data_IF_170107877387
#
_entry.id   IF_170107877387
#
_cell.length_a   1.000
_cell.length_b   1.000
_cell.length_c   1.000
_cell.angle_alpha   90.00
_cell.angle_beta   90.00
_cell.angle_gamma   90.00
#
_symmetry.space_group_name_H-M   'P 1'
#
loop_
_entity.id
_entity.type
_entity.pdbx_description
1 polymer ?
#
# COMPACT_ATOMS: atom_id res chain seq x y z
N UNK A 1 30.28 36.37 54.56
CA UNK A 1 31.31 36.08 53.80
C UNK A 1 30.37 35.42 52.51
N UNK A 2 29.90 36.18 51.60
CA UNK A 2 30.41 37.26 50.50
C UNK A 2 30.45 35.88 49.21
N UNK A 3 30.09 35.92 47.92
CA UNK A 3 29.87 35.45 47.10
C UNK A 3 31.03 35.72 46.31
N UNK A 4 30.99 34.45 45.04
CA UNK A 4 31.36 34.99 43.70
C UNK A 4 30.63 34.19 42.66
N UNK A 5 29.67 35.22 41.62
CA UNK A 5 29.30 34.53 40.36
C UNK A 5 30.70 34.36 39.60
N UNK A 6 30.41 33.14 38.53
CA UNK A 6 31.09 34.06 36.88
C UNK A 6 30.15 33.24 36.55
N UNK A 7 29.88 34.17 35.12
CA UNK A 7 29.12 34.02 33.88
C UNK A 7 29.92 33.29 33.19
N UNK A 8 29.31 32.68 32.27
CA UNK A 8 30.10 32.08 30.73
C UNK A 8 29.31 32.69 29.57
N UNK A 9 29.46 33.55 28.85
CA UNK A 9 28.87 34.42 27.95
C UNK A 9 29.14 33.23 26.62
N UNK A 10 28.00 33.23 25.92
CA UNK A 10 28.02 32.63 24.61
C UNK A 10 28.27 33.79 23.63
N UNK A 11 28.57 33.19 22.38
CA UNK A 11 29.12 34.04 21.70
C UNK A 11 27.90 33.97 20.40
N UNK A 12 27.63 35.22 19.61
CA UNK A 12 26.20 35.56 18.89
C UNK A 12 26.50 34.77 17.50
N UNK A 13 25.79 34.51 16.85
CA UNK A 13 25.39 34.22 15.50
C UNK A 13 24.68 35.38 14.87
N UNK A 14 25.38 35.94 13.80
CA UNK A 14 24.69 37.29 13.36
C UNK A 14 24.89 36.67 11.70
N UNK A 15 23.72 37.00 11.36
CA UNK A 15 23.46 37.49 9.44
C UNK A 15 23.54 35.72 8.95
N UNK A 16 22.30 35.36 8.22
CA UNK A 16 22.06 35.95 6.96
C UNK A 16 20.37 35.65 6.39
N UNK A 17 19.48 36.79 6.48
CA UNK A 17 18.55 36.63 6.07
C UNK A 17 18.56 37.44 4.88
N UNK A 18 18.05 37.14 3.72
CA UNK A 18 17.51 37.29 1.84
C UNK A 18 17.76 36.57 1.38
N UNK A 19 16.52 35.83 0.26
CA UNK A 19 15.81 36.70 -0.48
C UNK A 19 14.76 35.67 -1.41
N UNK A 20 13.42 36.11 -0.90
CA UNK A 20 11.81 35.73 -1.47
C UNK A 20 11.49 36.43 -2.55
N UNK A 21 11.05 36.40 -3.25
CA UNK A 21 10.33 37.20 -4.60
C UNK A 21 10.75 37.13 -6.36
N UNK A 22 10.60 36.76 -7.08
CA UNK A 22 8.87 36.84 -7.08
C UNK A 22 8.19 35.96 -8.16
N UNK A 23 6.87 36.02 -7.89
CA UNK A 23 5.79 35.16 -8.67
C UNK A 23 6.03 35.72 -10.27
N UNK A 24 5.43 34.88 -11.39
CA UNK A 24 4.49 35.78 -12.07
C UNK A 24 4.21 34.59 -12.99
N UNK A 25 1.94 34.81 -12.67
CA UNK A 25 1.65 34.41 -13.48
C UNK A 25 0.75 34.82 -14.00
N UNK A 26 0.57 34.78 -15.44
CA UNK A 26 -0.90 34.56 -15.95
C UNK A 26 -0.46 34.63 -17.63
N UNK A 27 -0.69 33.98 -18.65
CA UNK A 27 -2.36 34.49 -19.36
C UNK A 27 -3.07 33.08 -19.64
N UNK A 28 -4.30 33.24 -19.60
CA UNK A 28 -5.43 32.24 -20.19
C UNK A 28 -5.65 32.61 -21.78
N UNK A 29 -6.17 31.79 -22.53
CA UNK A 29 -6.66 31.56 -23.61
C UNK A 29 -7.78 31.11 -23.58
N UNK A 30 -9.07 31.51 -23.87
CA UNK A 30 -10.34 31.47 -24.19
C UNK A 30 -10.76 31.71 -25.49
N UNK A 31 -11.37 30.29 -25.78
CA UNK A 31 -11.92 30.27 -26.99
C UNK A 31 -13.64 29.56 -26.93
N UNK A 32 -14.22 30.48 -27.24
CA UNK A 32 -16.33 30.21 -27.24
C UNK A 32 -15.91 29.93 -29.02
N UNK A 33 -17.10 28.78 -29.08
CA UNK A 33 -17.30 28.40 -30.42
C UNK A 33 -19.06 27.60 -30.40
N UNK A 34 -20.07 28.12 -29.92
CA UNK A 34 -20.96 28.38 -30.84
C UNK A 34 -21.28 27.49 -31.61
N UNK A 35 -22.47 26.53 -31.00
CA UNK A 35 -22.79 25.75 -32.40
C UNK A 35 -24.11 26.56 -33.28
N UNK A 36 -24.78 26.26 -34.25
CA UNK A 36 -26.30 26.65 -35.33
C UNK A 36 -27.10 25.20 -35.07
N UNK A 37 -27.95 25.33 -35.11
CA UNK A 37 -29.49 24.23 -35.30
C UNK A 37 -29.89 24.65 -36.36
N UNK A 38 -30.05 23.13 -36.91
CA UNK A 38 -31.32 23.50 -37.93
C UNK A 38 -31.51 23.23 -39.17
N UNK A 39 -31.81 22.13 -39.74
CA UNK A 39 -32.88 22.03 -40.56
C UNK A 39 -33.50 20.37 -40.88
N UNK A 40 -34.45 20.23 -40.97
CA UNK A 40 -35.64 19.52 -41.39
C UNK A 40 -35.41 18.71 -42.96
N UNK A 41 -36.09 17.18 -43.29
CA UNK A 41 -35.80 16.50 -44.30
C UNK A 41 -36.27 15.55 -44.39
N UNK A 42 -37.67 15.43 -43.99
CA UNK A 42 -38.66 14.20 -44.44
C UNK A 42 -38.43 13.47 -45.50
N UNK A 43 -38.46 12.21 -45.84
CA UNK A 43 -38.67 11.74 -46.86
C UNK A 43 -39.06 10.32 -46.86
N UNK A 44 -39.98 9.31 -47.66
CA UNK A 44 -40.39 7.99 -47.18
C UNK A 44 -40.25 7.32 -48.60
N UNK A 45 -40.37 6.03 -48.71
CA UNK A 45 -40.53 4.40 -49.20
C UNK A 45 -39.29 4.27 -50.24
N UNK A 46 -38.64 3.03 -50.41
CA UNK A 46 -39.55 1.91 -50.92
C UNK A 46 -38.45 0.49 -50.67
N UNK A 47 -39.21 -0.12 -50.60
CA UNK A 47 -39.21 -1.82 -50.61
C UNK A 47 -38.12 -1.85 -51.95
N UNK A 48 -37.88 -2.96 -51.80
CA UNK A 48 -37.23 -3.74 -52.83
C UNK A 48 -37.46 -4.97 -52.39
N UNK A 49 -37.56 -6.23 -52.45
CA UNK A 49 -37.49 -7.80 -52.36
C UNK A 49 -36.76 -8.07 -53.32
N UNK A 50 -35.67 -8.89 -52.94
CA UNK A 50 -34.79 -9.94 -53.75
C UNK A 50 -33.95 -10.66 -53.13
N UNK A 51 -34.13 -11.95 -52.98
CA UNK A 51 -33.74 -12.67 -52.42
C UNK A 51 -32.02 -12.88 -51.98
N UNK A 52 -31.57 -13.30 -51.16
CA UNK A 52 -29.87 -13.44 -51.22
C UNK A 52 -29.86 -14.71 -50.22
N UNK A 53 -28.97 -15.90 -50.86
CA UNK A 53 -28.68 -17.37 -50.40
C UNK A 53 -28.32 -17.16 -48.98
N UNK A 54 -29.48 -18.35 -48.51
CA UNK A 54 -28.51 -19.01 -47.32
C UNK A 54 -27.08 -19.58 -47.31
N UNK A 55 -25.99 -18.58 -46.54
CA UNK A 55 -25.12 -18.79 -46.48
C UNK A 55 -24.89 -20.08 -45.04
N UNK A 56 -24.36 -21.28 -45.83
CA UNK A 56 -24.52 -22.48 -44.93
C UNK A 56 -23.57 -21.42 -43.45
N UNK A 57 -24.09 -21.80 -42.35
CA UNK A 57 -23.58 -21.97 -41.19
C UNK A 57 -22.43 -22.83 -41.06
N UNK A 58 -21.25 -22.75 -40.95
CA UNK A 58 -20.16 -23.50 -40.98
C UNK A 58 -20.39 -23.84 -39.70
N UNK A 59 -20.32 -25.53 -39.12
CA UNK A 59 -20.27 -25.79 -37.80
C UNK A 59 -18.79 -25.31 -37.47
N UNK A 60 -19.05 -24.18 -36.55
CA UNK A 60 -17.84 -24.08 -35.47
C UNK A 60 -17.57 -24.98 -34.63
N UNK A 61 -16.52 -25.57 -35.32
CA UNK A 61 -15.32 -27.13 -34.49
C UNK A 61 -15.58 -26.41 -32.97
N UNK A 62 -15.70 -27.39 -32.23
CA UNK A 62 -14.80 -26.95 -30.95
C UNK A 62 -13.77 -26.35 -30.14
N UNK A 63 -12.88 -26.68 -31.47
CA UNK A 63 -11.25 -26.26 -31.95
C UNK A 63 -11.25 -24.66 -32.09
N UNK A 64 -12.20 -24.41 -33.16
CA UNK A 64 -12.49 -22.84 -33.48
C UNK A 64 -12.86 -21.95 -32.56
N UNK A 65 -13.65 -22.56 -31.38
CA UNK A 65 -14.59 -22.03 -30.13
C UNK A 65 -13.14 -21.71 -29.12
N UNK A 66 -12.45 -23.27 -28.98
CA UNK A 66 -11.27 -23.16 -28.18
C UNK A 66 -9.85 -22.23 -28.27
N UNK A 67 -9.87 -22.04 -29.49
CA UNK A 67 -9.14 -20.69 -30.18
C UNK A 67 -9.67 -19.59 -29.99
N UNK A 68 -10.53 -18.62 -30.26
CA UNK A 68 -11.29 -17.85 -30.15
C UNK A 68 -11.21 -17.62 -28.94
N UNK A 69 -11.35 -18.34 -27.49
CA UNK A 69 -11.41 -17.86 -26.14
C UNK A 69 -10.11 -17.71 -25.82
N UNK A 70 -9.00 -18.79 -26.18
CA UNK A 70 -7.56 -18.55 -26.11
C UNK A 70 -6.79 -17.12 -26.47
N UNK A 71 -7.62 -16.87 -27.68
CA UNK A 71 -7.17 -15.58 -27.90
C UNK A 71 -7.81 -14.58 -27.43
N UNK A 72 -8.82 -14.53 -27.08
CA UNK A 72 -9.77 -13.37 -26.08
C UNK A 72 -8.86 -14.01 -24.22
N UNK A 73 -8.68 -14.80 -23.83
CA UNK A 73 -8.19 -14.64 -22.70
C UNK A 73 -6.47 -14.70 -22.97
N UNK A 74 -5.70 -14.74 -24.07
CA UNK A 74 -4.77 -14.17 -24.08
C UNK A 74 -4.32 -12.96 -24.45
N UNK A 75 -5.44 -11.94 -25.34
CA UNK A 75 -6.01 -10.24 -25.01
C UNK A 75 -6.63 -10.16 -24.05
N UNK A 76 -7.24 -10.73 -23.32
CA UNK A 76 -7.75 -10.08 -21.54
C UNK A 76 -6.19 -10.65 -20.63
N UNK A 77 -5.44 -11.23 -20.83
CA UNK A 77 -4.25 -11.63 -20.67
C UNK A 77 -3.00 -10.73 -20.48
N UNK A 78 -3.22 -9.87 -21.80
CA UNK A 78 -1.92 -8.95 -22.42
C UNK A 78 -2.34 -8.22 -20.90
N UNK A 79 -1.77 -7.91 -20.06
CA UNK A 79 -1.86 -7.09 -18.83
C UNK A 79 -1.37 -5.83 -19.02
N UNK A 80 -2.44 -5.21 -19.37
CA UNK A 80 -1.77 -3.22 -19.72
C UNK A 80 -0.81 -2.91 -18.94
N UNK A 81 0.36 -2.43 -19.27
CA UNK A 81 1.49 -2.17 -18.41
C UNK A 81 1.26 -0.70 -18.26
N UNK A 82 1.32 -0.18 -16.89
CA UNK A 82 0.78 0.51 -16.48
C UNK A 82 1.94 1.81 -16.26
N UNK A 83 2.77 2.44 -17.27
CA UNK A 83 3.77 3.64 -16.63
C UNK A 83 3.51 4.66 -15.83
N UNK A 84 3.71 4.53 -14.31
CA UNK A 84 3.24 5.97 -13.34
C UNK A 84 3.88 7.19 -14.22
N UNK A 85 4.80 7.24 -14.65
CA UNK A 85 5.39 8.52 -15.66
C UNK A 85 4.76 9.04 -17.29
N UNK A 86 3.66 8.20 -17.23
CA UNK A 86 2.82 8.59 -18.41
C UNK A 86 1.93 9.54 -18.25
N UNK A 87 2.12 10.81 -18.70
CA UNK A 87 1.00 11.82 -18.26
C UNK A 87 -0.40 11.57 -18.99
N UNK A 88 -0.41 11.04 -20.11
CA UNK A 88 -1.78 10.53 -20.28
C UNK A 88 -2.62 9.75 -19.41
N UNK A 89 -2.51 9.33 -18.34
CA UNK A 89 -3.01 8.38 -17.01
C UNK A 89 -3.58 9.56 -16.04
N UNK A 90 -4.53 9.47 -15.74
CA UNK A 90 -4.82 10.03 -14.44
C UNK A 90 -4.50 9.36 -13.22
N UNK A 91 -4.36 10.01 -12.33
CA UNK A 91 -4.21 9.84 -11.03
C UNK A 91 -5.43 8.47 -10.21
N UNK A 92 -5.36 7.77 -9.18
CA UNK A 92 -6.13 7.02 -8.76
C UNK A 92 -6.96 7.24 -7.52
N UNK A 93 -7.62 6.81 -7.08
CA UNK A 93 -8.42 7.36 -6.08
C UNK A 93 -7.67 7.09 -4.81
N UNK A 94 -6.72 6.14 -4.59
CA UNK A 94 -6.53 5.89 -3.54
C UNK A 94 -5.04 6.32 -2.67
N UNK A 95 -4.45 6.83 -1.87
CA UNK A 95 -3.57 7.19 -1.92
C UNK A 95 -3.10 6.07 -0.37
N UNK A 96 -1.77 5.03 -0.41
CA UNK A 96 -1.20 4.34 1.16
C UNK A 96 -0.55 5.25 1.29
N UNK A 97 -0.32 5.11 2.60
CA UNK A 97 0.20 6.07 3.57
C UNK A 97 1.03 4.80 4.33
N UNK A 98 2.30 4.64 4.73
CA UNK A 98 3.08 3.62 5.53
C UNK A 98 3.90 4.23 6.28
N UNK A 99 3.90 3.84 7.80
CA UNK A 99 5.68 3.57 8.49
C UNK A 99 6.43 2.71 8.08
N UNK A 100 7.67 2.64 8.05
CA UNK A 100 8.63 1.60 7.79
C UNK A 100 9.18 0.55 8.70
N UNK A 101 9.26 1.01 10.04
CA UNK A 101 9.75 -0.18 11.31
C UNK A 101 8.65 -0.40 11.55
N UNK A 102 9.17 -1.72 12.12
CA UNK A 102 8.14 -2.42 12.51
C UNK A 102 6.73 -2.42 11.47
N UNK A 103 6.89 -2.11 10.74
CA UNK A 103 5.07 -1.77 9.38
C UNK A 103 5.89 -2.78 8.26
N UNK A 104 6.97 -2.65 7.50
CA UNK A 104 7.20 -2.74 6.67
C UNK A 104 8.21 -3.74 6.61
N UNK A 105 9.39 -3.11 7.72
CA UNK A 105 10.81 -3.94 8.43
C UNK A 105 11.13 -3.55 9.61
N UNK A 106 11.42 -4.88 10.21
CA UNK A 106 11.81 -5.17 11.22
C UNK A 106 12.57 -4.43 11.75
N UNK A 107 12.43 -3.95 12.86
CA UNK A 107 13.50 -3.17 13.97
C UNK A 107 14.65 -4.49 14.44
N UNK A 108 14.05 -5.43 15.08
CA UNK A 108 14.72 -6.11 15.57
C UNK A 108 14.41 -6.54 16.47
N UNK A 109 14.37 -4.89 17.75
CA UNK A 109 14.05 -4.45 18.80
C UNK A 109 15.60 -4.39 19.30
N UNK A 110 16.03 -3.53 18.43
CA UNK A 110 17.75 -3.34 18.55
C UNK A 110 17.13 -1.79 19.65
N UNK A 111 17.98 -2.07 20.99
CA UNK A 111 18.31 -0.81 21.81
C UNK A 111 19.63 -0.36 22.09
N UNK A 112 19.92 1.38 22.11
CA UNK A 112 21.35 1.80 22.25
C UNK A 112 21.41 2.37 23.27
N UNK A 113 21.73 2.44 24.77
CA UNK A 113 21.81 2.70 26.05
C UNK A 113 20.23 2.66 26.25
N UNK A 114 19.51 1.31 26.19
CA UNK A 114 18.42 0.90 26.57
C UNK A 114 17.04 2.27 25.70
N UNK A 115 17.91 2.74 25.16
CA UNK A 115 16.70 3.76 24.09
C UNK A 115 16.51 2.50 22.82
N UNK A 116 14.84 2.26 22.18
CA UNK A 116 15.00 1.65 20.86
C UNK A 116 15.58 2.77 19.69
N UNK A 117 15.89 1.90 19.06
CA UNK A 117 16.41 2.14 17.79
C UNK A 117 15.59 1.78 16.40
N UNK A 118 14.54 2.55 16.09
CA UNK A 118 13.63 2.35 15.26
C UNK A 118 11.98 1.89 15.41
N UNK A 119 12.32 0.80 15.85
CA UNK A 119 10.85 0.13 16.58
C UNK A 119 11.44 -0.98 17.77
N UNK A 120 10.05 -1.79 18.48
CA UNK A 120 10.35 -2.79 19.42
C UNK A 120 10.37 -4.37 18.90
N UNK A 121 9.77 -4.38 17.59
CA UNK A 121 9.45 -5.79 16.90
C UNK A 121 10.90 -6.59 17.46
N UNK A 122 10.67 -7.76 18.07
CA UNK A 122 12.16 -9.00 18.42
C UNK A 122 11.19 -10.19 17.23
N UNK A 123 10.08 -10.34 16.85
CA UNK A 123 9.90 -11.61 16.13
C UNK A 123 10.44 -11.28 15.40
N UNK A 124 10.86 -10.54 14.47
CA UNK A 124 11.95 -10.64 13.36
C UNK A 124 13.56 -10.57 13.51
N UNK A 125 14.13 -10.56 12.28
CA UNK A 125 15.66 -10.24 12.14
C UNK A 125 15.71 -8.51 12.24
N UNK A 126 16.50 -7.73 12.66
CA UNK A 126 16.95 -6.89 12.19
C UNK A 126 16.97 -6.96 10.79
N UNK A 127 15.88 -5.60 10.22
CA UNK A 127 16.51 -5.37 8.90
C UNK A 127 15.27 -6.68 7.81
N UNK A 128 14.80 -7.25 8.29
CA UNK A 128 13.95 -8.76 7.61
C UNK A 128 12.63 -7.91 6.96
N UNK A 129 12.38 -7.98 6.17
CA UNK A 129 11.37 -7.76 5.29
C UNK A 129 9.73 -8.17 5.74
N UNK A 130 9.19 -7.85 5.82
CA UNK A 130 7.68 -8.83 6.44
C UNK A 130 7.14 -9.42 5.20
N UNK A 131 6.44 -10.24 5.10
CA UNK A 131 6.38 -11.29 4.05
C UNK A 131 4.93 -10.75 3.77
N UNK A 132 5.03 -10.71 2.47
CA UNK A 132 3.82 -10.09 1.58
C UNK A 132 3.06 -8.96 1.85
N UNK A 133 3.84 -7.64 2.97
CA UNK A 133 3.93 -6.48 2.99
C UNK A 133 3.62 -5.82 1.47
N UNK A 134 4.93 -5.70 0.86
CA UNK A 134 4.70 -4.82 -0.50
C UNK A 134 3.92 -4.98 -1.38
N UNK A 135 3.39 -6.34 -1.73
CA UNK A 135 1.88 -6.86 -2.61
C UNK A 135 0.78 -6.40 -1.79
N UNK A 136 0.47 -6.76 -0.39
CA UNK A 136 -0.21 -6.05 -0.25
C UNK A 136 -0.59 -3.88 -0.41
N UNK A 137 0.48 -3.63 -0.26
CA UNK A 137 0.50 -2.31 -0.64
C UNK A 137 0.13 -1.83 -1.79
N UNK A 138 0.53 -2.30 -2.86
CA UNK A 138 0.60 -2.17 -4.14
C UNK A 138 -1.37 -2.85 -4.56
N UNK A 139 -1.18 -4.00 -4.25
CA UNK A 139 -3.02 -4.54 -4.43
C UNK A 139 -4.04 -2.94 -3.76
N UNK A 140 -3.38 -2.64 -2.74
CA UNK A 140 -4.43 -1.62 -2.15
C UNK A 140 -4.36 -0.12 -2.87
N UNK A 141 -3.00 0.22 -3.46
CA UNK A 141 -2.82 1.64 -4.19
C UNK A 141 -3.99 1.43 -5.89
N UNK A 142 -3.40 0.19 -6.23
CA UNK A 142 -4.46 -0.55 -7.32
C UNK A 142 -6.09 -0.32 -7.49
N UNK A 143 -6.45 -1.19 -6.08
CA UNK A 143 -7.60 -1.80 -6.04
C UNK A 143 -8.81 -0.72 -6.52
N UNK A 144 -9.66 -0.86 -6.99
CA UNK A 144 -10.77 -0.31 -7.58
C UNK A 144 -10.52 1.34 -8.65
N UNK A 145 -9.41 1.35 -8.94
CA UNK A 145 -8.36 2.78 -9.78
C UNK A 145 -9.42 2.80 -10.66
N UNK A 146 -9.83 1.95 -11.32
CA UNK A 146 -10.52 1.98 -12.85
C UNK A 146 -9.62 2.31 -14.36
N UNK A 147 -10.21 2.76 -15.40
CA UNK A 147 -9.59 2.19 -16.63
C UNK A 147 -8.54 3.36 -17.19
N UNK A 148 -7.44 3.44 -17.42
CA UNK A 148 -7.21 4.64 -17.77
C UNK A 148 -6.70 5.66 -16.81
N UNK A 149 -6.17 4.95 -15.61
CA UNK A 149 -5.79 5.45 -14.53
C UNK A 149 -4.39 4.74 -14.22
N UNK A 150 -3.44 5.40 -12.85
CA UNK A 150 -2.44 4.85 -12.65
C UNK A 150 -2.06 5.11 -10.99
N UNK A 151 -1.60 3.90 -10.54
CA UNK A 151 -1.77 4.17 -8.82
C UNK A 151 -1.14 5.23 -8.46
N UNK A 152 -1.34 6.02 -7.36
CA UNK A 152 -0.46 7.42 -6.66
C UNK A 152 0.76 6.52 -5.87
N UNK A 153 1.90 7.21 -5.88
CA UNK A 153 3.06 6.76 -5.24
C UNK A 153 2.79 6.90 -4.38
N UNK A 154 3.59 6.28 -3.53
CA UNK A 154 3.38 5.31 -1.69
C UNK A 154 3.96 6.76 -1.23
N UNK A 155 3.65 7.14 -0.03
CA UNK A 155 3.68 8.06 1.18
C UNK A 155 4.27 7.75 2.66
N UNK A 156 5.24 8.01 2.92
CA UNK A 156 5.54 7.22 4.14
C UNK A 156 6.14 8.64 5.18
N UNK A 157 5.10 8.20 6.22
CA UNK A 157 5.40 9.12 7.69
C UNK A 157 6.45 8.36 8.71
N UNK A 158 7.29 8.95 9.10
CA UNK A 158 8.16 7.98 9.11
C UNK A 158 9.25 8.80 10.21
N UNK A 159 9.32 7.98 11.66
CA UNK A 159 10.10 8.75 12.93
C UNK A 159 11.73 8.54 12.73
N UNK A 160 11.77 8.34 11.62
CA UNK A 160 13.46 8.16 11.24
C UNK A 160 13.79 9.72 10.90
N UNK A 161 15.17 10.01 11.12
CA UNK A 161 15.62 11.51 10.91
C UNK A 161 16.29 11.49 9.16
N UNK A 162 15.99 12.51 9.31
CA UNK A 162 16.61 12.93 7.63
C UNK A 162 18.04 11.99 7.07
N UNK A 163 18.87 12.40 8.38
CA UNK A 163 20.44 11.45 7.96
C UNK A 163 20.24 10.02 7.46
N UNK A 164 19.65 9.48 7.76
CA UNK A 164 19.18 7.95 7.07
C UNK A 164 18.23 8.14 5.96
N UNK A 165 18.21 8.83 4.48
CA UNK A 165 17.39 9.12 4.00
C UNK A 165 16.74 7.23 3.05
N UNK A 166 15.14 7.69 2.61
CA UNK A 166 14.99 6.35 2.21
C UNK A 166 15.08 7.27 0.67
N UNK A 167 16.06 6.45 -0.26
CA UNK A 167 16.16 6.67 -1.68
C UNK A 167 15.75 6.07 -2.64
N UNK A 168 15.50 6.46 -3.90
CA UNK A 168 14.93 5.66 -5.00
C UNK A 168 16.02 4.17 -4.88
N UNK A 169 17.03 3.78 -4.75
CA UNK A 169 17.97 3.02 -4.84
C UNK A 169 17.94 2.30 -3.19
N UNK A 170 17.20 2.66 -2.16
CA UNK A 170 17.35 1.83 -1.13
C UNK A 170 16.13 0.58 -1.61
N UNK A 171 16.98 -0.36 -0.99
CA UNK A 171 16.51 -1.84 -0.82
C UNK A 171 15.16 -2.10 -0.27
N UNK A 172 14.31 -1.06 0.30
CA UNK A 172 13.06 -1.10 0.40
C UNK A 172 12.19 -0.77 -0.74
N UNK A 173 12.67 0.76 -1.30
CA UNK A 173 11.96 0.96 -2.64
C UNK A 173 12.35 0.20 -3.89
N UNK A 174 13.34 -0.19 -4.19
CA UNK A 174 13.32 -1.19 -4.73
C UNK A 174 12.87 -2.78 -4.79
N UNK A 175 12.37 -2.81 -3.96
CA UNK A 175 11.77 -3.67 -3.52
C UNK A 175 10.00 -3.76 -3.69
N UNK A 176 9.43 -2.69 -3.76
CA UNK A 176 8.01 -1.97 -4.08
C UNK A 176 8.18 -2.23 -5.49
N UNK A 177 9.19 -1.50 -6.50
CA UNK A 177 9.28 -1.54 -7.75
C UNK A 177 9.20 -2.94 -8.36
N UNK A 178 9.99 -3.96 -7.91
CA UNK A 178 10.01 -5.08 -8.05
C UNK A 178 8.66 -6.16 -8.13
N UNK A 179 8.05 -5.54 -7.20
CA UNK A 179 6.29 -6.47 -6.92
C UNK A 179 5.84 -5.95 -8.10
N UNK A 180 5.59 -4.56 -8.07
CA UNK A 180 4.82 -3.04 -9.38
C UNK A 180 5.36 -4.05 -10.78
N UNK A 181 6.43 -3.71 -10.84
CA UNK A 181 6.85 -4.41 -12.16
C UNK A 181 6.36 -5.67 -12.44
N UNK A 182 6.13 -6.51 -11.77
CA UNK A 182 5.97 -8.02 -11.84
C UNK A 182 4.12 -8.28 -11.74
N UNK A 183 3.51 -7.38 -11.60
CA UNK A 183 1.85 -6.45 -12.04
C UNK A 183 2.17 -6.06 -13.26
N UNK A 184 2.94 -5.62 -13.77
CA UNK A 184 2.66 -4.70 -15.01
C UNK A 184 2.71 -3.32 -14.35
N UNK A 185 2.95 -2.28 -13.49
CA UNK A 185 3.44 -1.35 -13.30
C UNK A 185 4.93 -0.57 -13.17
N UNK A 186 4.97 0.25 -13.84
CA UNK A 186 6.60 0.55 -14.18
C UNK A 186 6.62 1.96 -13.66
N UNK A 187 7.99 1.87 -12.95
CA UNK A 187 8.16 3.27 -12.23
C UNK A 187 7.03 3.95 -10.55
N UNK A 188 6.60 2.63 -9.83
CA UNK A 188 5.83 2.98 -8.94
C UNK A 188 6.62 2.10 -7.77
N UNK A 189 6.61 3.19 -6.64
CA UNK A 189 7.71 3.09 -5.61
C UNK A 189 6.93 4.73 -4.39
N UNK A 190 8.25 4.15 -3.96
CA UNK A 190 8.04 5.70 -3.06
C UNK A 190 8.41 7.02 -3.47
N UNK A 191 7.17 7.71 -3.70
CA UNK A 191 8.00 9.34 -4.12
C UNK A 191 9.19 9.72 -3.13
N UNK A 192 10.44 9.76 -3.23
CA UNK A 192 11.01 10.36 -2.37
C UNK A 192 11.78 11.44 -2.61
N UNK A 193 10.45 12.16 -3.51
CA UNK A 193 11.04 13.67 -3.91
C UNK A 193 10.04 14.11 -2.80
N UNK A 194 8.84 14.34 -2.67
CA UNK A 194 8.16 14.89 -1.97
C UNK A 194 6.94 14.23 -1.02
N UNK A 195 6.99 12.66 -0.79
CA UNK A 195 5.91 12.52 0.60
C UNK A 195 6.86 11.48 0.97
N UNK A 196 8.36 11.76 1.58
CA UNK A 196 8.89 11.05 2.82
C UNK A 196 8.81 12.42 3.74
N UNK A 197 7.67 11.97 5.21
CA UNK A 197 7.90 13.60 5.88
C UNK A 197 8.05 12.65 7.38
N UNK A 198 9.76 12.66 7.15
CA UNK A 198 9.85 12.40 8.40
C UNK A 198 10.44 13.23 9.52
N UNK A 199 10.68 12.87 10.90
CA UNK A 199 10.27 13.08 12.20
C UNK A 199 11.60 14.42 12.38
N UNK A 200 11.55 15.10 13.26
CA UNK A 200 12.99 15.89 14.08
C UNK A 200 13.69 15.19 15.07
N UNK A 201 14.79 15.48 15.21
CA UNK A 201 15.93 14.56 16.39
C UNK A 201 14.92 14.73 17.54
N UNK A 202 14.19 15.56 17.49
CA UNK A 202 13.31 15.56 19.42
C UNK A 202 12.24 14.49 19.07
N UNK A 203 11.37 14.39 18.22
CA UNK A 203 10.49 12.77 18.15
C UNK A 203 11.22 11.62 17.98
N UNK A 204 12.32 11.81 17.51
CA UNK A 204 13.00 10.31 17.66
C UNK A 204 13.77 9.40 19.07
N UNK A 205 13.98 11.14 20.07
CA UNK A 205 14.83 10.92 21.54
C UNK A 205 13.35 10.78 21.67
N UNK A 206 12.37 11.51 21.69
CA UNK A 206 11.02 11.45 23.28
C UNK A 206 9.44 10.94 22.15
N UNK A 207 9.28 9.81 22.74
CA UNK A 207 8.80 9.29 21.99
C UNK A 207 7.28 9.17 22.38
N UNK A 208 6.68 10.44 23.42
CA UNK A 208 5.64 11.00 23.73
C UNK A 208 4.63 11.34 22.98
N UNK A 209 5.42 12.35 21.78
CA UNK A 209 4.78 13.33 20.69
C UNK A 209 4.90 12.75 18.98
N UNK A 210 5.24 11.06 18.96
CA UNK A 210 5.54 10.73 17.52
C UNK A 210 4.28 11.27 16.89
N UNK A 211 2.99 10.47 17.42
CA UNK A 211 1.45 10.40 17.25
C UNK A 211 1.36 11.19 16.56
N UNK A 212 1.58 12.33 17.29
CA UNK A 212 1.04 13.50 16.89
C UNK A 212 1.90 14.46 15.86
N UNK A 213 3.05 14.02 15.86
CA UNK A 213 3.82 14.75 14.72
C UNK A 213 3.82 13.66 13.29
N UNK A 214 3.01 12.36 13.50
CA UNK A 214 2.84 12.30 12.05
C UNK A 214 1.44 12.62 11.44
N UNK A 215 0.51 12.86 12.40
CA UNK A 215 -0.73 13.44 12.30
C UNK A 215 -0.40 14.45 11.85
N UNK A 216 0.30 15.74 12.31
CA UNK A 216 1.06 17.22 11.56
C UNK A 216 1.70 16.69 10.37
N UNK A 217 2.34 15.34 9.68
CA UNK A 217 3.27 15.54 8.63
C UNK A 217 2.07 15.04 7.92
N UNK A 218 0.64 14.02 8.61
CA UNK A 218 -0.05 14.09 7.23
C UNK A 218 -1.02 15.01 7.19
N UNK A 219 -1.27 15.99 7.86
CA UNK A 219 -2.04 17.29 7.16
C UNK A 219 -1.12 17.73 6.34
N UNK A 220 0.76 17.82 5.88
CA UNK A 220 0.87 18.27 4.91
C UNK A 220 1.00 17.69 3.69
N UNK A 221 1.19 16.07 3.98
CA UNK A 221 0.74 15.04 2.73
C UNK A 221 -1.13 15.46 2.36
N UNK A 222 -1.76 15.51 3.25
CA UNK A 222 -3.12 15.70 2.70
C UNK A 222 -3.52 16.68 1.97
N UNK A 223 -2.69 18.26 2.43
CA UNK A 223 -2.76 19.58 1.62
C UNK A 223 -1.94 19.19 0.55
N UNK A 224 -0.76 18.55 -0.51
CA UNK A 224 0.06 18.23 -1.17
C UNK A 224 -0.92 17.11 -1.96
N UNK A 225 -1.36 16.32 -1.85
CA UNK A 225 -2.16 15.42 -2.43
C UNK A 225 -3.45 15.75 -2.95
N UNK A 226 -4.31 16.79 -2.33
CA UNK A 226 -5.56 16.56 -2.70
C UNK A 226 -5.05 18.29 -3.23
N UNK A 227 -4.35 18.70 -3.59
CA UNK A 227 -4.29 19.72 -4.75
C UNK A 227 -3.79 18.97 -5.98
N UNK A 228 -2.92 18.38 -6.01
CA UNK A 228 -3.10 16.88 -7.18
C UNK A 228 -3.93 16.16 -7.74
N UNK A 229 -4.95 15.80 -6.88
CA UNK A 229 -6.01 15.23 -6.66
C UNK A 229 -6.82 15.30 -5.66
N UNK A 230 -7.92 15.98 -5.59
CA UNK A 230 -8.78 16.45 -4.83
C UNK A 230 -9.61 15.27 -4.19
N UNK A 231 -9.94 14.10 -4.97
CA UNK A 231 -11.03 12.98 -4.79
C UNK A 231 -9.66 12.10 -3.89
N UNK A 232 -9.26 11.60 -3.78
CA UNK A 232 -8.00 11.52 -2.79
C UNK A 232 -8.42 11.11 -1.39
N UNK A 233 -8.65 9.53 -1.11
CA UNK A 233 -8.93 8.74 0.28
C UNK A 233 -7.43 8.21 0.55
N UNK A 234 -7.32 8.21 1.75
CA UNK A 234 -6.19 7.60 2.02
C UNK A 234 -6.24 5.88 3.01
N UNK A 235 -5.12 5.29 3.03
CA UNK A 235 -4.89 4.14 4.09
C UNK A 235 -3.89 4.31 4.40
N UNK A 236 -3.95 4.27 6.10
CA UNK A 236 -3.22 4.61 6.46
C UNK A 236 -2.39 2.81 7.23
N UNK A 237 -1.31 2.55 7.30
CA UNK A 237 -0.65 1.57 8.06
C UNK A 237 0.50 1.47 9.04
N UNK A 238 0.53 1.30 10.12
CA UNK A 238 1.39 1.22 10.71
C UNK A 238 1.71 0.42 11.99
N UNK A 239 2.51 0.30 13.04
CA UNK A 239 2.27 -1.03 13.74
C UNK A 239 1.95 -0.51 15.60
N UNK A 240 1.88 -1.31 16.29
CA UNK A 240 1.54 -0.43 17.78
C UNK A 240 2.34 -0.68 18.83
N UNK A 241 3.83 -1.23 18.39
CA UNK A 241 5.40 -0.85 19.01
C UNK A 241 5.48 0.47 19.13
N UNK A 242 4.52 1.65 17.85
CA UNK A 242 4.82 3.09 18.29
C UNK A 242 3.52 3.96 18.25
N UNK A 243 3.35 4.77 18.11
CA UNK A 243 2.80 5.54 18.11
C UNK A 243 1.71 5.75 16.96
N UNK A 244 1.56 5.03 16.08
CA UNK A 244 0.67 5.06 14.37
C UNK A 244 -0.62 4.75 15.02
N UNK A 245 -0.80 3.99 15.90
CA UNK A 245 -2.50 4.01 16.45
C UNK A 245 -2.96 5.38 16.45
N UNK A 246 -2.66 6.08 17.43
CA UNK A 246 -2.47 7.40 17.94
C UNK A 246 -2.77 8.13 16.57
N UNK A 247 -1.71 8.17 15.62
CA UNK A 247 -1.73 8.93 14.81
C UNK A 247 -2.85 8.15 14.11
N UNK A 248 -3.50 7.72 13.16
CA UNK A 248 -4.38 6.88 12.62
C UNK A 248 -5.84 7.63 13.61
N UNK A 249 -6.14 7.90 14.40
CA UNK A 249 -7.09 7.99 14.86
C UNK A 249 -7.47 9.33 14.38
N UNK A 250 -5.84 10.18 15.40
CA UNK A 250 -6.14 11.73 14.97
C UNK A 250 -6.43 11.86 13.51
N UNK A 251 -6.17 11.42 12.40
CA UNK A 251 -6.57 11.58 11.06
C UNK A 251 -8.14 11.38 10.96
N UNK A 252 -8.71 10.01 11.44
CA UNK A 252 -10.23 9.61 11.37
C UNK A 252 -10.88 10.61 11.92
N UNK A 253 -10.40 11.14 13.48
CA UNK A 253 -10.94 12.22 14.07
C UNK A 253 -11.41 13.45 13.12
N UNK A 254 -10.03 14.04 12.61
CA UNK A 254 -10.10 15.16 11.57
C UNK A 254 -10.24 15.26 11.04
N UNK A 255 -10.13 14.39 9.63
CA UNK A 255 -10.81 13.83 8.34
C UNK A 255 -11.46 12.67 8.08
N UNK A 256 -12.81 12.14 8.73
CA UNK A 256 -13.33 11.31 8.83
C UNK A 256 -13.94 10.98 7.42
N UNK A 257 -14.17 11.82 6.39
CA UNK A 257 -14.21 12.00 4.85
C UNK A 257 -12.98 11.10 3.93
N UNK A 258 -12.11 11.07 4.78
CA UNK A 258 -11.00 11.29 3.85
C UNK A 258 -10.39 9.77 4.02
N UNK A 259 -10.35 8.92 4.92
CA UNK A 259 -9.91 7.95 5.83
C UNK A 259 -10.48 6.81 5.09
N UNK A 260 -9.85 5.97 4.80
CA UNK A 260 -10.88 4.57 4.22
C UNK A 260 -10.96 3.37 4.87
N UNK A 261 -9.51 3.15 5.86
CA UNK A 261 -8.95 2.65 6.78
C UNK A 261 -7.73 2.97 7.54
N UNK A 262 -7.78 2.28 8.35
CA UNK A 262 -6.22 1.92 9.24
C UNK A 262 -5.83 0.64 9.66
N UNK A 263 -4.96 0.28 8.77
CA UNK A 263 -4.29 -0.85 9.21
C UNK A 263 -2.76 -1.22 10.29
N UNK A 264 -3.31 -1.71 11.50
CA UNK A 264 -1.93 -1.77 12.70
C UNK A 264 -1.33 -3.17 13.16
N UNK A 265 -0.22 -2.95 12.56
CA UNK A 265 0.84 -4.56 12.49
C UNK A 265 1.27 -4.54 13.95
N UNK A 266 0.51 -5.95 14.45
CA UNK A 266 1.28 -6.22 16.19
C UNK A 266 1.90 -6.58 16.53
N UNK A 267 3.11 -5.95 17.03
CA UNK A 267 4.12 -6.42 16.88
C UNK A 267 4.42 -6.74 18.33
N UNK A 268 3.91 -6.76 19.11
CA UNK A 268 3.50 -7.36 20.62
C UNK A 268 3.70 -8.61 20.46
N UNK A 269 4.96 -9.71 21.28
CA UNK A 269 4.76 -11.08 21.62
C UNK A 269 3.94 -11.16 22.36
N UNK A 270 3.13 -12.47 21.91
CA UNK A 270 2.26 -13.48 22.56
C UNK A 270 2.38 -13.71 23.99
N UNK A 271 3.98 -13.71 24.53
CA UNK A 271 4.18 -14.42 25.51
C UNK A 271 4.22 -13.76 26.72
N UNK A 272 4.47 -12.11 26.95
CA UNK A 272 4.95 -11.73 28.38
C UNK A 272 3.77 -11.75 29.04
N UNK A 273 3.90 -11.63 29.99
CA UNK A 273 3.67 -11.60 31.35
C UNK A 273 1.91 -11.19 32.03
N UNK A 274 1.94 -10.46 31.19
CA UNK A 274 -0.02 -9.88 30.64
C UNK A 274 -0.24 -10.48 29.16
N UNK A 275 -0.49 -11.21 28.96
CA UNK A 275 -1.13 -11.94 27.78
C UNK A 275 -1.94 -10.57 27.29
N UNK A 276 -1.09 -9.45 25.78
CA UNK A 276 -1.96 -8.55 25.43
C UNK A 276 -2.32 -9.59 23.70
N UNK A 277 -3.37 -10.09 23.86
CA UNK A 277 -4.33 -10.89 23.36
C UNK A 277 -4.23 -9.12 21.74
N UNK A 278 -3.74 -9.75 20.61
CA UNK A 278 -3.96 -8.52 19.43
C UNK A 278 -5.26 -8.48 19.85
N UNK A 279 -5.35 -6.78 19.35
CA UNK A 279 -6.59 -6.12 19.71
C UNK A 279 -7.79 -6.27 18.95
N UNK A 280 -8.71 -6.22 19.63
CA UNK A 280 -10.32 -6.14 18.44
C UNK A 280 -9.70 -5.08 17.46
N UNK A 281 -10.40 -5.22 16.27
CA UNK A 281 -11.03 -4.54 15.31
C UNK A 281 -11.88 -3.46 15.91
N UNK A 282 -11.99 -2.38 15.76
CA UNK A 282 -13.06 -1.46 15.75
C UNK A 282 -13.39 -0.43 15.06
N UNK A 283 -14.89 0.10 14.65
CA UNK A 283 -14.84 1.62 14.23
C UNK A 283 -14.85 2.72 14.64
N UNK A 284 -14.30 3.96 14.08
CA UNK A 284 -14.09 5.15 14.72
C UNK A 284 -14.54 6.20 13.56
N UNK A 285 -15.44 7.02 14.14
CA UNK A 285 -16.55 7.53 12.93
C UNK A 285 -16.95 7.18 11.35
N UNK A 286 -17.28 5.58 11.59
CA UNK A 286 -17.34 4.59 10.44
C UNK A 286 -16.41 3.98 9.37
N UNK A 287 -14.71 4.92 10.24
CA UNK A 287 -13.78 4.15 9.36
C UNK A 287 -13.32 3.35 9.93
N UNK A 288 -13.31 1.79 9.44
CA UNK A 288 -12.39 0.58 9.92
C UNK A 288 -10.82 0.88 10.46
N UNK A 289 -10.70 0.29 11.56
CA UNK A 289 -9.39 -0.09 12.76
C UNK A 289 -9.01 -0.94 12.48
N UNK A 290 -7.68 -1.79 11.96
CA UNK A 290 -7.96 -3.01 11.88
C UNK A 290 -6.78 -3.74 12.31
N UNK A 291 -6.47 -4.41 13.24
CA UNK A 291 -4.63 -4.87 13.81
C UNK A 291 -4.72 -6.25 13.07
N UNK A 292 -3.47 -6.74 12.60
CA UNK A 292 -2.87 -7.76 12.35
C UNK A 292 -1.37 -8.45 12.84
N UNK A 293 -1.23 -9.33 12.55
CA UNK A 293 -0.12 -9.85 12.80
C UNK A 293 1.13 -10.79 11.58
N UNK A 294 -0.11 -11.37 10.36
CA UNK A 294 0.33 -11.37 9.06
C UNK A 294 -0.33 -10.21 7.64
N UNK A 295 0.55 -10.29 7.06
CA UNK A 295 -0.30 -9.37 5.87
C UNK A 295 -1.10 -9.93 4.87
N UNK A 296 -1.40 -11.29 5.25
CA UNK A 296 -2.46 -12.27 5.07
C UNK A 296 -4.04 -11.98 5.49
N UNK A 297 -3.89 -12.09 7.33
CA UNK A 297 -4.62 -11.28 7.81
C UNK A 297 -5.00 -10.11 7.50
N UNK A 298 -4.06 -9.15 7.07
CA UNK A 298 -4.46 -8.01 6.65
C UNK A 298 -5.17 -7.60 4.68
N UNK A 299 -4.71 -8.46 4.62
CA UNK A 299 -5.60 -8.91 3.14
C UNK A 299 -6.96 -9.10 3.24
N UNK A 300 -7.17 -10.41 4.05
CA UNK A 300 -8.19 -10.67 4.56
C UNK A 300 -9.49 -10.01 4.63
N UNK A 301 -8.71 -9.34 6.37
CA UNK A 301 -9.71 -8.25 6.76
C UNK A 301 -10.08 -7.08 5.51
N UNK A 302 -9.05 -6.54 4.48
CA UNK A 302 -9.38 -5.74 3.51
C UNK A 302 -10.12 -6.02 1.90
N UNK A 303 -10.59 -7.71 2.50
CA UNK A 303 -11.96 -8.10 1.07
C UNK A 303 -12.90 -7.81 1.69
N UNK A 304 -12.83 -8.01 3.47
CA UNK A 304 -14.44 -8.25 4.16
C UNK A 304 -14.74 -6.35 3.90
N UNK A 305 -13.99 -5.57 4.21
CA UNK A 305 -14.14 -4.13 4.39
C UNK A 305 -14.49 -3.58 2.67
N UNK A 306 -14.44 -4.61 1.48
CA UNK A 306 -14.53 -3.95 0.27
C UNK A 306 -13.00 -3.38 -0.53
N UNK A 307 -12.36 -3.19 0.22
CA UNK A 307 -10.51 -2.63 -0.08
C UNK A 307 -10.08 -3.46 -0.62
N UNK A 308 -9.85 -4.84 -1.16
CA UNK A 308 -9.48 -5.56 -2.06
C UNK A 308 -10.67 -6.33 -2.46
N UNK A 309 -9.58 -6.99 -3.84
CA UNK A 309 -10.88 -8.35 -3.65
C UNK A 309 -10.05 -9.88 -3.90
N UNK A 310 -10.74 -10.82 -3.77
CA UNK A 310 -10.09 -12.34 -3.30
C UNK A 310 -8.63 -12.45 -4.49
N UNK A 311 -8.64 -11.58 -5.92
CA UNK A 311 -7.69 -12.43 -6.60
C UNK A 311 -6.58 -10.94 -6.01
N UNK A 312 -7.00 -10.03 -5.71
CA UNK A 312 -5.65 -9.30 -4.99
C UNK A 312 -5.30 -10.47 -3.34
N UNK A 313 -6.13 -10.74 -2.62
CA UNK A 313 -6.09 -11.55 -1.12
C UNK A 313 -4.97 -12.71 -1.88
N UNK A 314 -5.20 -13.69 -3.05
CA UNK A 314 -4.78 -14.93 -3.51
C UNK A 314 -3.16 -14.30 -3.83
N UNK A 315 -3.18 -13.22 -4.39
CA UNK A 315 -1.36 -12.88 -4.79
C UNK A 315 -0.90 -12.26 -3.67
N UNK A 316 -1.76 -11.99 -2.65
CA UNK A 316 -0.79 -11.60 -1.39
C UNK A 316 -0.40 -12.59 -0.10
N UNK A 317 -1.32 -13.53 -0.65
CA UNK A 317 -0.58 -15.11 0.25
C UNK A 317 0.20 -15.83 -0.54
N UNK A 318 -0.26 -15.86 -1.75
CA UNK A 318 1.18 -16.75 -2.83
C UNK A 318 2.69 -15.40 -2.28
N UNK A 319 2.88 -14.59 -2.72
CA UNK A 319 4.02 -13.43 -2.18
C UNK A 319 4.20 -13.36 -0.65
N UNK A 320 3.48 -14.07 0.27
CA UNK A 320 4.00 -13.89 1.93
C UNK A 320 4.29 -15.58 2.24
N UNK A 321 3.41 -16.30 1.23
CA UNK A 321 4.66 -17.76 1.53
C UNK A 321 5.88 -18.01 0.87
N UNK A 322 5.77 -16.86 -0.01
CA UNK A 322 7.51 -17.31 -0.84
C UNK A 322 8.25 -16.64 -0.35
N UNK A 323 8.16 -15.26 0.18
CA UNK A 323 9.02 -14.17 1.12
C UNK A 323 9.47 -15.02 2.07
N UNK A 324 8.36 -15.72 3.18
CA UNK A 324 8.63 -16.32 4.21
C UNK A 324 9.69 -17.40 3.69
N UNK A 325 9.18 -18.07 2.63
CA UNK A 325 9.93 -19.47 2.16
C UNK A 325 11.56 -19.14 1.88
N UNK A 326 11.41 -18.07 1.34
CA UNK A 326 12.39 -17.54 0.67
C UNK A 326 14.07 -17.19 1.64
N UNK A 327 13.14 -15.86 2.58
CA UNK A 327 13.84 -16.27 4.18
C UNK A 327 14.40 -17.49 4.88
N UNK A 328 14.07 -18.74 4.70
CA UNK A 328 14.37 -19.60 5.50
C UNK A 328 14.35 -19.58 7.44
N UNK A 329 13.29 -18.71 7.47
CA UNK A 329 13.63 -18.92 9.02
C UNK A 329 13.36 -20.43 10.25
N UNK A 330 14.92 -20.24 10.96
CA UNK A 330 15.19 -21.36 11.82
C UNK A 330 13.53 -21.35 12.52
N UNK A 331 13.28 -19.80 12.76
CA UNK A 331 12.17 -20.21 13.86
C UNK A 331 10.70 -19.95 13.41
N UNK A 332 9.95 -21.41 13.62
CA UNK A 332 8.68 -21.67 13.12
C UNK A 332 7.49 -20.80 13.73
N UNK A 333 7.76 -19.80 14.33
CA UNK A 333 6.77 -19.57 14.87
C UNK A 333 5.97 -18.56 13.82
N UNK A 334 6.53 -17.86 13.28
CA UNK A 334 6.45 -17.16 11.74
C UNK A 334 5.92 -17.76 11.18
N UNK A 335 5.56 -19.14 10.91
CA UNK A 335 5.26 -19.93 10.13
C UNK A 335 3.87 -20.53 10.71
N UNK A 336 4.08 -20.16 11.72
CA UNK A 336 2.59 -20.84 12.97
C UNK A 336 1.58 -19.64 12.73
N UNK A 337 1.81 -17.96 12.56
CA UNK A 337 0.71 -16.92 12.57
C UNK A 337 0.83 -16.96 10.82
N UNK A 338 1.01 -17.24 9.70
CA UNK A 338 1.12 -17.33 8.51
C UNK A 338 0.32 -18.48 8.31
N UNK A 339 0.23 -19.89 8.48
CA UNK A 339 -0.55 -20.78 8.02
C UNK A 339 -1.80 -20.59 8.92
N UNK A 340 -1.74 -19.83 10.38
CA UNK A 340 -3.44 -19.65 11.18
C UNK A 340 -3.86 -18.84 9.97
N UNK A 341 -3.51 -17.81 9.22
CA UNK A 341 -4.03 -16.72 8.66
C UNK A 341 -4.27 -17.33 6.98
N UNK A 342 -3.58 -18.21 6.56
CA UNK A 342 -4.18 -19.30 5.86
C UNK A 342 -4.55 -19.72 5.54
N UNK A 343 -5.10 -20.92 6.94
CA UNK A 343 -6.06 -21.81 7.32
C UNK A 343 -7.79 -20.83 6.83
N UNK A 344 -7.68 -19.46 7.27
CA UNK A 344 -9.00 -18.96 7.74
C UNK A 344 -9.76 -18.25 5.90
N UNK A 345 -8.21 -18.40 5.61
CA UNK A 345 -8.85 -17.69 4.02
C UNK A 345 -8.52 -18.39 3.09
N UNK A 346 -8.00 -19.72 2.90
CA UNK A 346 -8.47 -20.49 2.15
C UNK A 346 -9.68 -20.74 1.23
N UNK A 347 -10.82 -21.01 1.91
CA UNK A 347 -12.20 -21.04 1.33
C UNK A 347 -12.28 -19.61 0.54
N UNK A 348 -11.35 -18.55 1.20
CA UNK A 348 -12.07 -16.96 0.19
C UNK A 348 -11.18 -16.53 -0.73
N UNK A 349 -9.78 -17.14 -0.83
CA UNK A 349 -8.93 -16.85 -1.86
C UNK A 349 -8.94 -17.70 -2.93
N UNK A 350 -10.08 -19.04 -2.96
CA UNK A 350 -10.25 -19.66 -4.20
C UNK A 350 -8.95 -20.65 -4.73
N UNK A 351 -7.55 -20.36 -3.84
CA UNK A 351 -6.83 -20.91 -4.53
C UNK A 351 -6.55 -22.43 -5.51
N UNK A 352 -7.68 -22.50 -4.77
CA UNK A 352 -7.93 -24.94 -5.41
C UNK A 352 -8.18 -24.64 -6.83
N UNK A 353 -8.74 -23.63 -7.33
CA UNK A 353 -8.94 -23.26 -8.91
C UNK A 353 -8.07 -22.65 -9.92
N UNK A 354 -7.26 -22.41 -9.30
CA UNK A 354 -5.86 -21.99 -9.87
C UNK A 354 -4.80 -23.06 -10.42
N UNK A 355 -4.32 -23.46 -11.82
CA UNK A 355 -3.35 -23.78 -11.93
C UNK A 355 -2.36 -22.80 -12.93
N UNK A 356 -1.69 -21.98 -11.97
CA UNK A 356 -0.03 -21.75 -12.15
C UNK A 356 0.16 -22.12 -11.21
N UNK A 357 1.62 -22.32 -12.15
CA UNK A 357 2.27 -23.21 -11.86
C UNK A 357 3.06 -22.50 -10.08
N UNK A 358 3.24 -21.68 -10.30
CA UNK A 358 3.51 -20.49 -8.82
C UNK A 358 2.38 -21.06 -7.41
N UNK A 359 1.29 -20.72 -8.06
CA UNK A 359 -0.01 -21.24 -6.77
C UNK A 359 0.44 -23.15 -6.35
N UNK A 360 0.89 -23.81 -7.26
CA UNK A 360 0.70 -25.15 -7.22
C UNK A 360 2.04 -24.87 -6.73
N UNK A 361 3.54 -24.64 -6.34
CA UNK A 361 4.25 -24.13 -5.39
C UNK A 361 3.60 -23.92 -4.68
N UNK A 362 3.12 -22.76 -4.30
CA UNK A 362 2.58 -22.57 -2.98
C UNK A 362 2.47 -23.16 -2.19
N UNK A 363 0.98 -23.93 -2.55
CA UNK A 363 0.23 -25.50 -2.14
C UNK A 363 1.34 -26.20 -1.29
N UNK A 364 2.18 -26.73 -2.00
CA UNK A 364 3.30 -27.59 -1.91
C UNK A 364 4.11 -27.41 -0.53
N UNK A 365 4.64 -25.70 -0.66
CA UNK A 365 5.33 -25.12 0.42
C UNK A 365 4.48 -25.18 1.71
N UNK A 366 2.97 -24.59 1.62
CA UNK A 366 1.93 -24.49 2.60
C UNK A 366 1.93 -26.47 3.68
N UNK A 367 1.74 -27.12 2.50
CA UNK A 367 1.53 -28.67 3.10
C UNK A 367 2.57 -28.98 4.07
N UNK A 368 3.91 -28.53 3.23
CA UNK A 368 5.38 -29.55 3.89
C UNK A 368 5.57 -28.53 5.21
N UNK A 369 5.06 -27.20 5.17
CA UNK A 369 4.87 -27.06 6.29
C UNK A 369 3.96 -26.94 7.90
N UNK A 370 3.05 -27.19 7.30
CA UNK A 370 1.88 -28.03 8.17
C UNK A 370 2.28 -28.87 8.41
N UNK A 371 2.98 -29.87 7.66
CA UNK A 371 3.34 -31.34 8.55
C UNK A 371 4.53 -31.17 9.44
N UNK A 372 5.54 -30.16 9.06
CA UNK A 372 6.92 -29.81 10.00
C UNK A 372 6.29 -29.45 11.31
N UNK A 373 5.26 -28.13 11.54
CA UNK A 373 4.55 -27.79 12.48
C UNK A 373 3.69 -28.93 13.04
N UNK A 374 3.42 -29.92 12.59
CA UNK A 374 1.93 -30.84 13.44
C UNK A 374 3.61 -32.03 14.19
N UNK A 375 5.06 -32.08 13.43
CA UNK A 375 6.02 -32.73 14.27
C UNK A 375 6.97 -32.01 15.18
N UNK A 376 6.26 -30.89 15.72
CA UNK A 376 7.10 -30.11 16.84
C UNK A 376 6.06 -29.65 17.75
N UNK A 377 4.82 -30.49 18.10
CA UNK A 377 4.05 -30.33 18.86
C UNK A 377 3.89 -31.09 19.99
#
# INVERSE_FOLDING_TARGET
MSATQQDATAPALEGVAHRMRSLDISTAARSQSVTPAGMEGSAKSADSNTPRANAASTPRTAFGIASSNVEKIQKAAAQRVIDVNDSSLEWGPTQVIIDIDDTVKSSGGYKLFNVPLGGVDTQYGRGELYPGSFQFILELAMYKMGKNRKPLLLAVLTTRIPQVPITVDSALNMRLREVAEKRGVLNWGIDCDNKILYSTIKEWVFNETRGEKKFVNFRKLHKYVCNENSNARFIWIGDTGDRDLEAGELMIKSFPGKIRAVFMHCVTPTDGSEGQRMPNDYYLKSVPVLFFRTYVGAAKKAVEHGLLNHNALSRVLVRAVLDLNENSPQDLSKWKDLIRDILEVEEIANLKRYEANLVVKTRVIIENKIKELSHHV
#
